data_IF_222996804679
#
_entry.id   IF_222996804679
#
_cell.length_a   1.000
_cell.length_b   1.000
_cell.length_c   1.000
_cell.angle_alpha   90.00
_cell.angle_beta   90.00
_cell.angle_gamma   90.00
#
_symmetry.space_group_name_H-M   'P 1'
#
loop_
_entity.id
_entity.type
_entity.pdbx_description
1 polymer ?
#
# COMPACT_ATOMS: atom_id res chain seq x y z
N UNK A 1 -9.80 -17.50 -1.51
CA UNK A 1 -8.45 -17.47 -1.53
C UNK A 1 -8.12 -15.66 -1.80
N UNK A 2 -7.37 -14.77 -0.64
CA UNK A 2 -7.53 -13.52 -0.68
C UNK A 2 -6.54 -12.97 -1.52
N UNK A 3 -6.51 -12.27 -2.85
CA UNK A 3 -6.12 -11.56 -3.51
C UNK A 3 -5.05 -10.82 -3.08
N UNK A 4 -4.00 -10.94 -3.92
CA UNK A 4 -2.53 -10.71 -3.05
C UNK A 4 -1.69 -8.81 -4.21
N UNK A 5 -1.42 -8.79 -3.84
CA UNK A 5 -0.85 -7.22 -4.74
C UNK A 5 0.79 -7.18 -4.04
N UNK A 6 1.30 -6.68 -4.62
CA UNK A 6 2.56 -6.14 -3.96
C UNK A 6 3.09 -4.55 -4.53
N UNK A 7 3.51 -3.79 -4.19
CA UNK A 7 3.72 -2.65 -4.28
C UNK A 7 5.64 -2.04 -3.49
N UNK A 8 5.91 -1.36 -4.76
CA UNK A 8 7.58 -0.71 -4.77
C UNK A 8 7.63 0.38 -4.87
N UNK A 9 8.26 1.21 -3.46
CA UNK A 9 8.03 2.53 -3.36
C UNK A 9 9.19 3.07 -1.79
N UNK A 10 9.47 4.11 -2.52
CA UNK A 10 10.20 5.06 -1.40
C UNK A 10 9.37 6.12 -1.53
N UNK A 11 9.73 6.88 0.47
CA UNK A 11 9.04 8.14 1.00
C UNK A 11 8.85 8.91 -0.16
N UNK A 12 9.30 9.65 -0.80
CA UNK A 12 8.58 10.16 -2.14
C UNK A 12 7.38 9.92 -2.69
N UNK A 13 6.99 8.66 -2.91
CA UNK A 13 6.03 7.92 -3.47
C UNK A 13 4.88 7.94 -2.31
N UNK A 14 4.94 7.80 -1.33
CA UNK A 14 4.33 7.56 0.29
C UNK A 14 2.83 8.18 -0.25
N UNK A 15 2.59 9.24 -0.69
CA UNK A 15 1.01 9.42 -1.09
C UNK A 15 0.39 8.99 -2.26
N UNK A 16 1.21 8.34 -3.18
CA UNK A 16 1.21 7.45 -4.78
C UNK A 16 0.35 6.31 -3.70
N UNK A 17 1.39 5.38 -3.37
CA UNK A 17 1.18 4.18 -2.59
C UNK A 17 -0.26 4.44 -1.91
N UNK A 18 -0.36 5.21 -1.18
CA UNK A 18 -1.57 5.65 -0.32
C UNK A 18 -2.85 5.40 -1.46
N UNK A 19 -2.59 6.22 -1.63
CA UNK A 19 -3.86 7.12 -3.50
C UNK A 19 -4.30 5.37 -4.43
N UNK A 20 -3.53 4.74 -4.26
CA UNK A 20 -2.92 3.73 -5.11
C UNK A 20 -4.12 2.67 -4.16
N UNK A 21 -3.83 2.03 -3.23
CA UNK A 21 -4.32 1.60 -2.37
C UNK A 21 -5.63 1.45 -2.26
N UNK A 22 -6.09 2.82 -2.00
CA UNK A 22 -7.48 3.46 -1.41
C UNK A 22 -8.23 3.22 -2.74
N UNK A 23 -7.93 3.80 -4.26
CA UNK A 23 -8.60 3.25 -5.19
C UNK A 23 -9.07 2.09 -5.36
N UNK A 24 -8.16 0.70 -5.47
CA UNK A 24 -8.00 -0.51 -5.33
C UNK A 24 -9.06 -0.97 -4.93
N UNK A 25 -9.03 -0.46 -3.28
CA UNK A 25 -10.17 -1.07 -2.39
C UNK A 25 -11.55 -0.40 -2.59
N UNK A 26 -11.39 0.43 -3.27
CA UNK A 26 -12.82 1.04 -3.37
C UNK A 26 -13.99 0.15 -4.19
N UNK A 27 -13.27 -0.95 -5.08
CA UNK A 27 -13.59 -1.77 -5.90
C UNK A 27 -14.00 -3.09 -5.61
N UNK A 28 -12.66 -3.17 -4.43
CA UNK A 28 -11.85 -4.75 -4.48
C UNK A 28 -12.19 -4.73 -2.83
N UNK A 29 -12.85 -5.76 -2.70
CA UNK A 29 -12.75 -6.64 -1.43
C UNK A 29 -11.85 -7.94 -1.06
N UNK A 30 -11.04 -8.03 -0.06
CA UNK A 30 -10.27 -8.77 0.46
C UNK A 30 -8.99 -9.06 0.10
N UNK A 31 -8.62 -8.04 -0.29
CA UNK A 31 -6.79 -7.78 -0.74
C UNK A 31 -5.92 -7.91 0.38
N UNK A 32 -4.70 -8.48 0.03
CA UNK A 32 -3.64 -8.36 0.86
C UNK A 32 -2.53 -7.73 0.34
N UNK A 33 -2.05 -6.43 0.83
CA UNK A 33 -0.84 -5.43 0.41
C UNK A 33 0.53 -6.29 0.94
N UNK A 34 1.32 -6.31 0.10
CA UNK A 34 2.60 -6.28 0.53
C UNK A 34 3.57 -5.20 0.16
N UNK A 35 4.45 -3.78 0.92
CA UNK A 35 4.74 -3.03 0.18
C UNK A 35 6.23 -2.75 0.96
N UNK A 36 7.12 -2.97 -0.41
CA UNK A 36 8.66 -3.10 0.00
C UNK A 36 9.31 -1.38 -0.45
N UNK A 37 9.90 -1.43 1.08
CA UNK A 37 10.61 -0.19 1.08
C UNK A 37 11.54 0.28 1.56
N UNK A 38 12.20 1.06 1.60
CA UNK A 38 13.69 1.48 2.03
C UNK A 38 13.50 2.42 2.97
N UNK A 39 12.56 3.57 3.40
CA UNK A 39 12.50 4.51 3.76
C UNK A 39 11.36 5.09 4.52
N UNK A 40 9.88 4.44 4.32
CA UNK A 40 9.08 4.60 4.59
C UNK A 40 8.88 4.30 6.36
N UNK A 41 8.11 5.83 6.57
CA UNK A 41 8.06 5.94 8.17
C UNK A 41 6.96 4.60 8.66
N UNK A 42 7.17 3.89 10.41
CA UNK A 42 6.95 2.76 10.20
C UNK A 42 5.53 3.24 11.11
N UNK A 43 5.21 4.58 11.05
CA UNK A 43 3.99 5.21 11.82
C UNK A 43 2.72 5.14 10.80
N UNK A 44 3.24 5.18 9.47
CA UNK A 44 2.24 5.59 7.98
C UNK A 44 1.80 4.01 8.37
N UNK A 45 2.63 2.62 8.57
CA UNK A 45 1.88 1.08 8.42
C UNK A 45 0.62 0.71 9.39
N UNK A 46 0.70 2.26 10.57
CA UNK A 46 -0.18 2.08 11.69
C UNK A 46 -1.47 2.93 11.80
N UNK A 47 -1.57 3.36 10.34
CA UNK A 47 -2.44 4.41 10.48
C UNK A 47 -3.82 3.13 9.72
#
# INVERSE_FOLDING_TARGET
MKKAIVLGADNHYMDKVETTIKSICSKNKEVKFYVFNSDLPTEWFQL
#
